data_IF_737048342808
#
_entry.id   IF_737048342808
#
_cell.length_a   1.000
_cell.length_b   1.000
_cell.length_c   1.000
_cell.angle_alpha   90.00
_cell.angle_beta   90.00
_cell.angle_gamma   90.00
#
_symmetry.space_group_name_H-M   'P 1'
#
loop_
_entity.id
_entity.type
_entity.pdbx_description
1 polymer ?
#
# COMPACT_ATOMS: atom_id res chain seq x y z
N UNK A 1 12.23 3.18 3.62
CA UNK A 1 11.60 1.91 3.71
C UNK A 1 10.96 1.57 4.72
N UNK A 2 9.62 1.17 4.03
CA UNK A 2 8.57 0.78 5.65
C UNK A 2 8.73 -0.42 6.23
N UNK A 3 8.43 -0.05 7.46
CA UNK A 3 8.58 -0.90 8.73
C UNK A 3 7.44 -1.57 9.15
N UNK A 4 7.48 -2.43 9.21
CA UNK A 4 6.25 -4.28 9.29
C UNK A 4 5.68 -3.80 10.73
N UNK A 5 6.59 -3.31 11.36
CA UNK A 5 6.12 -2.89 12.99
C UNK A 5 5.11 -1.70 13.06
N UNK A 6 5.11 -1.17 12.20
CA UNK A 6 4.16 0.67 12.23
C UNK A 6 3.51 -0.25 10.81
N UNK A 7 2.92 -1.10 10.38
CA UNK A 7 1.50 -1.31 9.46
C UNK A 7 0.47 -0.82 9.94
N UNK A 8 -0.16 0.06 9.03
CA UNK A 8 -1.70 0.14 9.28
C UNK A 8 -2.68 -1.13 9.50
N UNK A 9 -3.49 -1.33 10.54
CA UNK A 9 -4.53 -2.32 11.09
C UNK A 9 -5.10 -2.65 9.96
N UNK A 10 -5.51 -1.88 9.07
CA UNK A 10 -6.50 -2.12 8.19
C UNK A 10 -5.89 -3.12 6.78
N UNK A 11 -4.49 -2.68 6.56
CA UNK A 11 -3.98 -3.67 5.77
C UNK A 11 -4.48 -5.06 5.91
N UNK A 12 -4.90 -6.10 5.21
CA UNK A 12 -5.04 -7.37 4.62
C UNK A 12 -3.82 -8.19 4.85
N UNK A 13 -3.73 -9.07 5.58
CA UNK A 13 -2.33 -9.89 5.77
C UNK A 13 -1.94 -9.96 4.08
N UNK A 14 -0.54 -10.32 4.15
CA UNK A 14 0.02 -10.50 2.94
C UNK A 14 1.49 -9.49 2.74
N UNK A 15 1.95 -9.94 1.39
CA UNK A 15 3.58 -9.43 1.43
C UNK A 15 3.20 -7.90 1.42
N UNK A 16 2.38 -7.30 0.55
CA UNK A 16 1.96 -5.65 0.45
C UNK A 16 1.62 -5.50 1.75
N UNK A 17 1.83 -4.37 2.25
CA UNK A 17 1.33 -3.10 3.30
C UNK A 17 1.92 -1.81 3.47
N UNK A 18 0.84 -0.98 3.78
CA UNK A 18 1.32 0.52 4.11
C UNK A 18 1.53 0.76 5.23
N UNK A 19 2.17 1.42 6.16
CA UNK A 19 3.33 1.36 7.36
C UNK A 19 2.28 3.39 7.59
N UNK A 20 2.09 3.31 8.95
CA UNK A 20 2.27 4.62 9.55
C UNK A 20 2.74 6.08 9.01
N UNK A 21 3.71 5.79 7.59
CA UNK A 21 4.39 6.89 7.49
C UNK A 21 4.00 7.28 6.45
N UNK A 22 2.72 7.02 5.58
CA UNK A 22 1.99 7.27 5.09
C UNK A 22 1.47 8.98 4.88
N UNK A 23 1.83 9.58 4.02
CA UNK A 23 1.31 10.89 3.85
C UNK A 23 -0.25 11.51 3.39
N UNK A 24 -1.01 10.05 2.81
CA UNK A 24 -1.97 10.41 2.22
C UNK A 24 -2.09 10.68 0.61
N UNK A 25 -0.88 10.82 0.13
CA UNK A 25 -0.56 11.46 -1.08
C UNK A 25 -1.42 10.61 -2.40
N UNK A 26 -2.11 9.46 -2.21
CA UNK A 26 -3.16 8.73 -2.95
C UNK A 26 -2.41 8.50 -4.39
N UNK A 27 -1.29 8.66 -4.61
CA UNK A 27 -0.54 8.04 -5.92
C UNK A 27 -0.70 6.29 -5.40
N UNK A 28 -0.51 5.64 -4.62
CA UNK A 28 -0.60 3.70 -4.87
C UNK A 28 -2.39 3.60 -5.27
N UNK A 29 -3.44 4.87 -4.67
CA UNK A 29 -4.97 4.30 -5.24
C UNK A 29 -5.10 4.96 -6.68
N UNK A 30 -4.13 5.40 -6.80
CA UNK A 30 -4.51 5.46 -8.94
C UNK A 30 -3.53 4.46 -9.46
N UNK A 31 -2.49 4.10 -8.86
CA UNK A 31 -1.22 3.12 -9.90
C UNK A 31 -2.15 2.05 -9.73
N UNK A 32 -2.75 1.51 -8.40
CA UNK A 32 -3.01 0.11 -8.43
C UNK A 32 -4.86 0.23 -7.21
N UNK A 33 -5.15 0.53 -8.07
CA UNK A 33 -6.84 1.18 -7.37
C UNK A 33 -7.32 -0.46 -7.08
N UNK A 34 -7.04 -1.46 -7.58
CA UNK A 34 -7.57 -2.58 -7.12
C UNK A 34 -6.61 -3.32 -6.07
N UNK A 35 -6.27 -2.71 -5.20
CA UNK A 35 -5.48 -3.84 -3.93
C UNK A 35 -5.45 -2.21 -2.85
N UNK A 36 -4.96 -1.07 -3.30
CA UNK A 36 -4.55 0.23 -2.18
C UNK A 36 -5.82 0.79 -2.26
N UNK A 37 -6.58 1.35 -0.59
CA UNK A 37 -7.90 2.03 -0.68
C UNK A 37 -7.36 3.14 0.43
N UNK A 38 -7.89 4.68 0.33
CA UNK A 38 -7.98 5.28 1.83
C UNK A 38 -8.97 4.42 2.36
N UNK A 39 -8.27 4.99 4.07
CA UNK A 39 -9.15 5.19 5.22
C UNK A 39 -10.38 6.06 4.82
N UNK A 40 -11.30 5.51 6.20
CA UNK A 40 -12.49 6.06 5.86
C UNK A 40 -12.33 7.84 6.58
N UNK A 41 -11.64 8.02 6.56
CA UNK A 41 -11.45 9.61 7.76
C UNK A 41 -9.66 10.14 6.35
N UNK A 42 -9.23 9.27 5.13
CA UNK A 42 -8.55 9.74 4.16
C UNK A 42 -7.07 10.11 5.12
N UNK A 43 -7.17 9.72 6.34
CA UNK A 43 -5.84 10.32 6.95
C UNK A 43 -4.41 9.03 5.67
N UNK A 44 -4.86 7.83 5.69
CA UNK A 44 -3.69 6.80 5.24
C UNK A 44 -4.13 6.24 4.64
N UNK A 45 -3.25 5.23 3.56
CA UNK A 45 -3.87 4.71 2.82
C UNK A 45 -3.81 2.93 3.62
N UNK A 46 -3.99 1.89 3.19
CA UNK A 46 -3.99 0.40 3.20
C UNK A 46 -3.99 -0.46 2.22
N UNK A 47 -3.84 -1.64 1.92
CA UNK A 47 -3.83 -2.18 1.55
C UNK A 47 -5.54 -3.34 1.76
N UNK A 48 -6.29 -3.33 1.07
CA UNK A 48 -7.63 -4.01 0.99
C UNK A 48 -7.63 -4.78 0.19
N UNK A 49 -6.76 -5.36 -0.54
CA UNK A 49 -6.54 -6.72 -1.13
C UNK A 49 -5.12 -6.62 -1.81
N UNK A 50 -4.81 -8.18 -1.39
CA UNK A 50 -3.13 -8.50 -2.27
C UNK A 50 -3.46 -9.05 -3.57
N UNK A 51 -1.97 -8.70 -4.05
CA UNK A 51 -2.04 -8.93 -6.12
C UNK A 51 -2.47 -10.79 -5.90
N UNK A 52 -3.59 -10.83 -6.63
CA UNK A 52 -4.09 -12.23 -7.23
C UNK A 52 -3.78 -12.54 -8.65
N UNK A 53 -3.43 -11.21 -9.65
CA UNK A 53 -2.52 -11.73 -10.70
C UNK A 53 -1.42 -11.23 -10.92
N UNK A 54 -0.62 -11.37 -12.29
CA UNK A 54 0.51 -10.50 -12.35
C UNK A 54 0.65 -9.58 -12.64
N UNK A 55 -0.60 -8.53 -13.21
CA UNK A 55 -1.29 -7.56 -13.21
C UNK A 55 -1.38 -6.12 -12.54
N UNK A 56 -1.94 -7.06 -11.27
CA UNK A 56 -2.25 -6.38 -9.72
C UNK A 56 -0.96 -6.55 -9.33
N UNK A 57 0.09 -7.33 -9.15
CA UNK A 57 1.29 -7.53 -8.80
C UNK A 57 2.35 -6.37 -9.57
N UNK A 58 2.27 -6.38 -10.93
CA UNK A 58 2.92 -4.93 -11.50
C UNK A 58 2.52 -3.72 -10.96
N UNK A 59 1.37 -3.17 -10.72
CA UNK A 59 1.01 -2.03 -10.41
C UNK A 59 0.94 -2.42 -9.06
N UNK A 60 1.39 -2.79 -8.01
CA UNK A 60 1.41 -2.86 -6.99
C UNK A 60 3.21 -2.50 -6.50
N UNK A 61 3.98 -3.11 -7.52
CA UNK A 61 4.81 -3.23 -7.64
C UNK A 61 5.93 -1.16 -7.88
N UNK A 62 4.89 -0.91 -8.68
CA UNK A 62 4.91 0.61 -9.02
C UNK A 62 4.48 1.11 -7.76
N UNK A 63 3.31 1.08 -7.21
CA UNK A 63 3.25 1.69 -6.30
C UNK A 63 3.97 1.87 -4.89
N UNK A 64 4.86 0.94 -5.11
CA UNK A 64 5.80 0.47 -3.82
C UNK A 64 6.98 1.77 -4.39
N UNK A 65 7.50 1.59 -5.59
CA UNK A 65 8.58 2.61 -6.47
C UNK A 65 8.13 4.49 -6.26
N UNK A 66 6.72 4.51 -6.56
CA UNK A 66 6.59 5.82 -6.67
C UNK A 66 6.12 6.25 -5.34
N UNK A 67 6.27 5.75 -4.35
CA UNK A 67 5.80 6.14 -2.49
C UNK A 67 6.74 7.02 -2.77
N UNK A 68 6.75 8.71 -2.55
CA UNK A 68 7.69 9.69 -2.09
C UNK A 68 7.82 9.63 -0.65
N UNK A 69 7.52 8.49 0.30
CA UNK A 69 7.78 8.66 1.73
C UNK A 69 8.60 7.23 1.84
N UNK A 70 8.56 6.15 0.78
CA UNK A 70 8.81 4.90 0.92
C UNK A 70 7.50 4.10 2.44
N UNK A 71 6.30 4.47 2.34
CA UNK A 71 5.43 4.08 2.96
C UNK A 71 4.82 2.33 2.74
N UNK A 72 5.13 1.79 1.54
CA UNK A 72 4.57 0.70 1.03
C UNK A 72 6.13 0.14 1.30
N UNK A 73 5.92 -1.79 1.60
CA UNK A 73 6.50 -2.58 1.91
C UNK A 73 5.82 -3.70 1.01
N UNK A 74 6.91 -4.53 0.42
CA UNK A 74 6.22 -5.97 -0.23
C UNK A 74 6.67 -7.13 0.55
N UNK A 75 7.44 -6.94 1.55
CA UNK A 75 8.43 -8.03 2.33
C UNK A 75 7.57 -8.80 3.52
N UNK A 76 6.40 -7.97 3.35
CA UNK A 76 5.97 -9.42 4.47
C UNK A 76 5.55 -9.79 5.80
#
# INVERSE_FOLDING_TARGET
>A
MADKANKVPQNVDGPYYVDNQCIACRLCTSDAPDNFMMTDDESTAYVYKQPENDSEREACEEAVDTCPVDAIGNDG
#
